data_IF_045946766455
#
_entry.id   IF_045946766455
#
_cell.length_a   1.000
_cell.length_b   1.000
_cell.length_c   1.000
_cell.angle_alpha   90.00
_cell.angle_beta   90.00
_cell.angle_gamma   90.00
#
_symmetry.space_group_name_H-M   'P 1'
#
loop_
_entity.id
_entity.type
_entity.pdbx_description
1 polymer ?
#
# COMPACT_ATOMS: atom_id res chain seq x y z
N UNK A 1 5.23 -6.08 -1.21
CA UNK A 1 5.91 -6.99 -1.12
C UNK A 1 5.46 -8.43 -0.75
N UNK A 2 4.86 -8.31 0.78
CA UNK A 2 4.86 -9.45 1.67
C UNK A 2 3.23 -10.34 0.58
N UNK A 3 2.42 -9.31 0.65
CA UNK A 3 1.06 -9.38 0.21
C UNK A 3 1.18 -9.98 -1.04
N UNK A 4 2.06 -9.40 -2.04
CA UNK A 4 1.85 -9.93 -3.38
C UNK A 4 2.47 -11.42 -3.34
N UNK A 5 3.60 -11.60 -2.69
CA UNK A 5 4.06 -13.06 -2.26
C UNK A 5 3.16 -14.13 -1.90
N UNK A 6 2.50 -13.77 -1.12
CA UNK A 6 1.39 -14.60 -0.91
C UNK A 6 0.53 -14.59 -1.74
N UNK A 7 -0.15 -13.83 -2.52
CA UNK A 7 -0.78 -13.96 -4.09
C UNK A 7 -0.42 -14.86 -5.21
N UNK A 8 1.24 -14.83 -4.94
CA UNK A 8 1.68 -15.61 -6.33
C UNK A 8 2.00 -17.33 -5.48
N UNK A 9 1.86 -18.06 -7.03
CA UNK A 9 2.50 -19.25 -6.73
C UNK A 9 3.71 -19.37 -6.57
N UNK A 10 4.12 -21.05 -6.00
CA UNK A 10 5.56 -21.38 -5.40
C UNK A 10 6.72 -20.67 -6.49
N UNK A 11 6.62 -20.89 -7.12
CA UNK A 11 7.53 -20.80 -8.85
C UNK A 11 7.71 -19.41 -8.66
N UNK A 12 6.70 -18.79 -8.72
CA UNK A 12 6.29 -17.26 -9.66
C UNK A 12 7.05 -16.19 -8.50
N UNK A 13 6.41 -16.59 -6.99
CA UNK A 13 6.96 -15.90 -5.71
C UNK A 13 7.88 -15.81 -5.88
N UNK A 14 8.95 -16.73 -5.95
CA UNK A 14 10.63 -17.22 -6.08
C UNK A 14 11.35 -16.01 -6.90
N UNK A 15 10.60 -16.51 -8.50
CA UNK A 15 11.16 -15.39 -9.21
C UNK A 15 10.76 -13.42 -9.12
N UNK A 16 10.11 -13.02 -8.60
CA UNK A 16 9.70 -12.19 -7.94
C UNK A 16 10.26 -11.52 -6.87
N UNK A 17 10.65 -11.89 -6.03
CA UNK A 17 11.48 -12.09 -5.12
C UNK A 17 12.45 -11.66 -4.96
N UNK A 18 13.20 -12.75 -6.68
CA UNK A 18 14.65 -12.53 -7.39
C UNK A 18 14.66 -11.41 -7.96
N UNK A 19 13.44 -10.97 -8.38
CA UNK A 19 13.16 -9.73 -9.03
C UNK A 19 14.02 -8.49 -8.58
N UNK A 20 12.81 -8.43 -7.36
CA UNK A 20 13.21 -7.11 -6.54
C UNK A 20 14.32 -7.08 -6.11
N UNK A 21 15.48 -8.51 -5.41
CA UNK A 21 16.50 -8.71 -4.77
C UNK A 21 17.60 -7.71 -6.08
N UNK A 22 16.91 -8.13 -7.60
CA UNK A 22 17.84 -7.13 -8.87
C UNK A 22 17.76 -5.62 -8.88
N UNK A 23 16.78 -5.57 -8.20
CA UNK A 23 16.38 -3.82 -8.40
C UNK A 23 15.77 -3.56 -8.87
N UNK A 24 14.42 -3.95 -9.14
CA UNK A 24 13.17 -4.60 -10.34
C UNK A 24 11.98 -3.48 -9.75
N UNK A 25 12.01 -3.47 -8.14
CA UNK A 25 11.33 -2.45 -7.48
C UNK A 25 11.82 -1.51 -6.35
N UNK A 26 12.15 -0.75 -6.07
CA UNK A 26 12.32 -0.40 -5.02
C UNK A 26 11.94 -0.86 -3.86
N UNK A 27 12.11 -1.23 -2.37
CA UNK A 27 11.29 -1.74 -1.20
C UNK A 27 11.71 -0.77 0.04
N UNK A 28 10.72 0.17 0.01
CA UNK A 28 11.06 0.93 1.57
C UNK A 28 10.31 0.57 2.80
N UNK A 29 11.30 1.23 3.55
CA UNK A 29 11.33 0.31 5.18
C UNK A 29 10.28 1.59 5.51
N UNK A 30 9.95 1.22 6.85
CA UNK A 30 9.14 1.98 7.82
C UNK A 30 9.34 1.81 8.65
N UNK A 31 9.66 2.73 9.96
CA UNK A 31 9.42 2.33 11.48
C UNK A 31 8.74 1.52 11.98
N UNK A 32 8.46 1.49 13.14
CA UNK A 32 7.41 0.76 13.90
C UNK A 32 7.00 1.70 14.58
N UNK A 33 7.20 3.03 14.93
CA UNK A 33 6.21 4.09 14.94
C UNK A 33 5.08 4.48 14.39
N UNK A 34 5.47 4.50 12.84
CA UNK A 34 4.67 4.49 11.31
C UNK A 34 3.18 3.63 11.62
N UNK A 35 3.22 2.74 12.16
CA UNK A 35 2.23 2.30 12.24
C UNK A 35 1.10 2.59 13.02
N UNK A 36 1.56 3.71 14.16
CA UNK A 36 0.63 4.51 15.10
C UNK A 36 -0.42 5.44 14.33
N UNK A 37 0.44 5.79 13.39
CA UNK A 37 -0.64 6.52 12.44
C UNK A 37 -0.95 5.75 11.43
N UNK A 38 -1.06 4.37 10.66
CA UNK A 38 -1.77 3.67 10.04
C UNK A 38 -2.84 3.00 10.65
N UNK A 39 -2.79 2.62 12.22
CA UNK A 39 -4.07 2.39 12.78
C UNK A 39 -5.22 3.30 12.59
N UNK A 40 -4.75 4.56 12.79
CA UNK A 40 -5.79 5.87 12.73
C UNK A 40 -6.05 5.98 11.08
N UNK A 41 -5.22 5.43 10.07
CA UNK A 41 -6.08 5.71 9.11
C UNK A 41 -6.91 4.52 8.31
N UNK A 42 -6.44 2.94 9.32
CA UNK A 42 -7.01 2.31 8.73
C UNK A 42 -8.29 2.02 9.28
N UNK A 43 -9.00 2.53 10.82
CA UNK A 43 -9.87 2.84 11.73
C UNK A 43 -10.73 3.77 10.73
N UNK A 44 -10.04 4.84 10.15
CA UNK A 44 -10.64 6.45 9.71
C UNK A 44 -11.74 5.40 8.48
N UNK A 45 -10.79 4.99 7.42
CA UNK A 45 -11.03 3.88 5.96
C UNK A 45 -11.82 2.82 6.36
N UNK A 46 -12.16 2.15 7.83
CA UNK A 46 -12.44 0.72 7.38
C UNK A 46 -14.19 1.02 7.97
N UNK A 47 -15.14 0.64 7.19
CA UNK A 47 -16.17 0.52 7.40
C UNK A 47 -17.36 -0.63 7.03
N UNK A 48 -17.28 -1.46 8.35
CA UNK A 48 -18.09 -2.48 8.33
C UNK A 48 -19.24 -2.72 7.36
N UNK A 49 -19.88 -3.58 7.08
CA UNK A 49 -19.40 -4.83 6.74
C UNK A 49 -18.32 -4.67 4.65
N UNK A 50 -18.44 -2.83 4.62
CA UNK A 50 -18.24 -3.17 3.23
C UNK A 50 -16.62 -2.81 2.56
N UNK A 51 -16.27 -2.28 3.43
CA UNK A 51 -15.03 -1.83 2.98
C UNK A 51 -13.72 -1.58 4.20
N UNK A 52 -12.93 -2.06 3.87
CA UNK A 52 -11.41 -2.29 5.10
C UNK A 52 -10.36 -1.79 4.34
N UNK A 53 -9.70 -0.89 4.82
CA UNK A 53 -8.04 -0.42 4.74
C UNK A 53 -7.00 -1.54 5.73
N UNK A 54 -6.73 -2.24 4.88
CA UNK A 54 -5.71 -3.06 5.48
C UNK A 54 -4.53 -2.55 5.48
N UNK A 55 -3.67 -3.56 6.03
CA UNK A 55 -1.79 -3.16 6.60
C UNK A 55 -1.29 -2.61 5.36
N UNK A 56 -1.34 -3.69 4.30
CA UNK A 56 -0.56 -3.53 2.74
C UNK A 56 -1.74 -1.77 2.64
N UNK A 57 -2.43 -1.41 2.21
CA UNK A 57 -3.28 -0.10 1.83
C UNK A 57 -2.56 0.66 2.84
N UNK A 58 -2.60 0.94 3.89
CA UNK A 58 -1.99 1.89 4.58
C UNK A 58 -0.74 1.79 4.66
N UNK A 59 0.63 1.14 4.71
CA UNK A 59 1.80 1.26 4.11
C UNK A 59 1.50 1.93 2.65
N UNK A 60 1.24 1.57 1.92
CA UNK A 60 1.47 2.64 0.68
C UNK A 60 0.80 3.93 0.75
N UNK A 61 -0.46 3.86 1.31
CA UNK A 61 -0.86 5.06 1.79
C UNK A 61 0.21 6.29 2.78
N UNK A 62 0.79 5.34 3.94
CA UNK A 62 2.13 5.91 4.71
C UNK A 62 3.09 6.26 3.49
N UNK A 63 3.46 6.12 2.40
CA UNK A 63 4.37 5.72 1.74
C UNK A 63 4.38 7.00 0.88
N UNK A 64 2.90 6.76 0.24
CA UNK A 64 2.77 8.23 -0.42
C UNK A 64 2.70 9.79 0.60
N UNK A 65 2.19 9.87 1.87
CA UNK A 65 2.05 10.78 2.77
C UNK A 65 3.72 11.17 3.06
N UNK A 66 4.87 10.24 3.24
CA UNK A 66 5.95 10.53 3.30
C UNK A 66 6.62 11.18 2.32
N UNK A 67 6.44 10.71 1.04
CA UNK A 67 6.87 10.66 -0.05
C UNK A 67 6.47 12.27 -0.69
N UNK A 68 5.80 12.45 -0.52
CA UNK A 68 4.57 13.09 -1.72
C UNK A 68 3.92 12.92 -2.79
N UNK A 69 4.72 11.57 -3.45
CA UNK A 69 4.10 10.77 -4.80
C UNK A 69 2.57 10.15 -4.22
N UNK A 70 1.90 11.18 -5.41
CA UNK A 70 0.23 10.70 -5.24
C UNK A 70 -0.11 9.74 -6.62
N UNK A 71 0.78 9.33 -7.68
CA UNK A 71 0.40 8.49 -8.08
C UNK A 71 0.77 6.70 -8.11
N UNK A 72 -0.59 5.99 -8.37
CA UNK A 72 -0.54 5.04 -8.09
C UNK A 72 -0.81 3.81 -8.99
N UNK A 73 0.29 2.59 -9.30
CA UNK A 73 -0.42 1.64 -9.65
C UNK A 73 -1.39 0.40 -9.05
N UNK A 74 -2.70 0.33 -9.11
CA UNK A 74 -3.21 -0.48 -8.47
C UNK A 74 -4.69 -1.36 -9.11
N UNK A 75 -4.42 -2.57 -8.74
CA UNK A 75 -6.53 -2.47 -9.16
C UNK A 75 -6.91 -2.70 -8.68
N UNK A 76 -7.05 -2.59 -7.37
CA UNK A 76 -8.27 -1.75 -6.46
C UNK A 76 -8.81 -0.29 -6.41
N UNK A 77 -9.26 -0.17 -7.96
CA UNK A 77 -9.50 1.22 -8.10
C UNK A 77 -10.21 1.89 -6.86
N UNK A 78 -11.32 0.96 -6.29
CA UNK A 78 -12.59 1.58 -6.09
C UNK A 78 -11.72 2.37 -4.00
N UNK A 79 -11.04 1.00 -4.05
CA UNK A 79 -10.46 1.83 -2.25
C UNK A 79 -9.54 2.54 -2.24
N UNK A 80 -8.56 3.00 -3.67
CA UNK A 80 -7.55 4.35 -3.86
C UNK A 80 -8.30 5.49 -4.13
N UNK A 81 -9.26 5.32 -4.91
CA UNK A 81 -10.11 6.57 -5.20
C UNK A 81 -10.88 7.04 -4.48
N UNK A 82 -11.45 6.24 -3.03
CA UNK A 82 -11.59 7.30 -1.52
C UNK A 82 -10.43 7.50 -0.97
N UNK A 83 -9.57 7.10 -0.85
CA UNK A 83 -8.48 7.78 0.01
C UNK A 83 -8.34 8.85 -0.30
N UNK A 84 -8.02 9.93 1.00
CA UNK A 84 -7.19 11.40 0.89
C UNK A 84 -6.28 11.58 1.77
N UNK A 85 -5.23 12.49 1.67
CA UNK A 85 -3.76 12.14 2.22
C UNK A 85 -4.14 13.38 3.56
N UNK A 86 -3.45 13.91 4.07
CA UNK A 86 -3.30 14.25 5.39
C UNK A 86 -3.55 15.97 4.82
N UNK A 87 -3.43 16.47 3.61
CA UNK A 87 -3.26 17.43 3.02
C UNK A 87 -4.76 17.40 1.96
N UNK A 88 -5.59 16.87 1.99
CA UNK A 88 -6.62 16.61 1.09
C UNK A 88 -6.81 15.97 -0.16
N UNK A 89 -5.27 15.82 -0.78
CA UNK A 89 -5.06 15.23 -2.14
C UNK A 89 -5.87 13.83 -2.50
N UNK A 90 -6.28 13.62 -3.62
CA UNK A 90 -6.21 12.04 -3.89
C UNK A 90 -5.25 11.62 -4.69
N UNK A 91 -5.30 10.05 -4.87
CA UNK A 91 -4.39 9.22 -5.61
C UNK A 91 -4.61 9.46 -7.19
N UNK A 92 -3.95 9.80 -7.96
CA UNK A 92 -3.60 9.57 -9.71
C UNK A 92 -3.58 7.87 -9.57
N UNK A 93 -4.66 7.77 -10.15
CA UNK A 93 -4.81 6.26 -10.33
C UNK A 93 -3.91 5.85 -11.71
N UNK A 94 -3.44 4.82 -11.98
CA UNK A 94 -2.61 4.90 -13.30
C UNK A 94 -2.96 3.23 -14.20
#
# INVERSE_FOLDING_TARGET
MVEASHMLGDVERLEMLKWLGLGGAQVFPFDASALLDMVGWMQRYTETPRTRMDLADASLYWLAHESGVIAILTVDVRDFSRYRLPDGRAFEIL
#
